data_IF_836701130591
#
_entry.id   IF_836701130591
#
_cell.length_a   1.000
_cell.length_b   1.000
_cell.length_c   1.000
_cell.angle_alpha   90.00
_cell.angle_beta   90.00
_cell.angle_gamma   90.00
#
_symmetry.space_group_name_H-M   'P 1'
#
loop_
_entity.id
_entity.type
_entity.pdbx_description
1 polymer ?
#
# COMPACT_ATOMS: atom_id res chain seq x y z
N UNK A 1 -14.50 13.43 -7.03
CA UNK A 1 -14.28 12.41 -6.65
C UNK A 1 -12.44 12.39 -5.92
N UNK A 2 -11.98 13.68 -6.45
CA UNK A 2 -10.48 13.90 -5.58
C UNK A 2 -10.75 13.88 -4.24
N UNK A 3 -11.65 14.48 -3.24
CA UNK A 3 -11.73 14.43 -1.90
C UNK A 3 -12.26 12.92 -1.57
N UNK A 4 -12.43 12.04 -2.04
CA UNK A 4 -13.09 10.52 -1.64
C UNK A 4 -11.75 9.51 -1.62
N UNK A 5 -10.86 10.14 -2.65
CA UNK A 5 -9.37 9.45 -3.06
C UNK A 5 -8.52 9.94 -2.07
N UNK A 6 -8.59 11.46 -0.93
CA UNK A 6 -8.19 11.47 0.04
C UNK A 6 -8.22 11.07 1.06
N UNK A 7 -9.41 10.39 1.36
CA UNK A 7 -10.25 9.16 2.42
C UNK A 7 -9.85 8.72 2.41
N UNK A 8 -9.12 7.46 1.45
CA UNK A 8 -7.96 6.31 1.37
C UNK A 8 -6.90 6.34 2.10
N UNK A 9 -6.08 7.54 2.03
CA UNK A 9 -4.90 7.48 2.13
C UNK A 9 -4.89 8.15 3.94
N UNK A 10 -5.94 9.14 4.09
CA UNK A 10 -6.62 9.17 5.88
C UNK A 10 -6.84 7.48 6.80
N UNK A 11 -7.97 7.35 5.97
CA UNK A 11 -8.43 5.52 6.38
C UNK A 11 -6.94 4.43 6.59
N UNK A 12 -6.12 4.62 5.60
CA UNK A 12 -5.09 3.62 5.64
C UNK A 12 -4.19 3.90 6.63
N UNK A 13 -3.34 5.06 6.28
CA UNK A 13 -2.31 5.46 7.35
C UNK A 13 -2.81 6.32 8.42
N UNK A 14 -3.59 7.04 8.97
CA UNK A 14 -3.74 7.69 10.29
C UNK A 14 -4.83 6.83 11.20
N UNK A 15 -5.81 5.86 10.68
CA UNK A 15 -6.60 4.86 11.35
C UNK A 15 -6.42 3.54 11.26
N UNK A 16 -5.91 2.80 10.19
CA UNK A 16 -5.61 1.40 10.02
C UNK A 16 -4.16 1.10 10.96
N UNK A 17 -3.06 1.85 10.04
CA UNK A 17 -1.35 1.94 10.14
C UNK A 17 -1.23 1.92 11.91
N UNK A 18 -1.76 3.24 12.43
CA UNK A 18 -1.96 3.59 13.68
C UNK A 18 -2.42 2.98 14.29
N UNK A 19 -3.65 2.42 14.20
CA UNK A 19 -4.02 1.12 14.63
C UNK A 19 -3.09 -0.04 16.04
N UNK A 20 -2.34 -0.29 14.55
CA UNK A 20 -1.42 -1.95 14.18
C UNK A 20 -0.28 -1.05 14.60
N UNK A 21 0.15 0.49 14.62
CA UNK A 21 1.75 0.34 15.39
C UNK A 21 1.01 0.49 17.17
N UNK A 22 -0.07 1.14 17.34
CA UNK A 22 -0.46 0.69 19.01
C UNK A 22 -0.41 -0.46 19.70
N UNK A 23 -0.92 -1.53 19.13
CA UNK A 23 -0.89 -2.81 19.35
C UNK A 23 0.39 -3.16 19.49
N UNK A 24 1.07 -3.09 18.26
CA UNK A 24 2.63 -3.76 18.21
C UNK A 24 3.74 -3.07 19.51
N UNK A 25 3.38 -1.76 19.57
CA UNK A 25 3.98 -0.85 21.06
C UNK A 25 3.33 -1.05 22.41
N UNK A 26 2.20 -1.90 22.58
CA UNK A 26 1.79 -1.86 23.64
C UNK A 26 1.98 -3.47 23.93
N UNK A 27 2.06 -4.09 23.32
CA UNK A 27 2.61 -5.75 23.51
C UNK A 27 4.19 -5.73 23.64
N UNK A 28 4.34 -6.57 24.76
CA UNK A 28 5.96 -7.08 25.17
C UNK A 28 6.92 -7.31 23.85
N UNK A 29 6.13 -7.92 23.27
CA UNK A 29 7.01 -8.57 21.98
C UNK A 29 8.02 -7.61 20.93
N UNK A 30 7.67 -6.02 21.36
CA UNK A 30 8.43 -5.23 20.30
C UNK A 30 9.86 -5.09 20.36
N UNK A 31 10.30 -5.82 21.74
CA UNK A 31 11.46 -5.43 22.12
C UNK A 31 12.26 -7.07 22.02
N UNK A 32 11.05 -8.51 21.74
CA UNK A 32 11.89 -9.48 21.61
C UNK A 32 12.74 -9.83 20.66
N UNK A 33 13.93 -10.59 20.97
CA UNK A 33 15.16 -10.98 19.69
C UNK A 33 15.05 -12.21 19.69
N UNK A 34 15.06 -12.99 18.61
CA UNK A 34 15.39 -14.15 18.19
C UNK A 34 16.73 -14.71 18.96
N UNK A 35 16.77 -16.12 19.04
CA UNK A 35 18.27 -16.32 19.66
C UNK A 35 19.46 -15.95 18.74
N UNK A 36 19.48 -15.58 17.83
CA UNK A 36 20.38 -15.21 16.81
C UNK A 36 20.46 -13.66 16.86
N UNK A 37 19.92 -12.93 17.78
CA UNK A 37 20.20 -11.40 18.08
C UNK A 37 19.19 -10.42 17.03
N UNK A 38 18.58 -10.88 16.09
CA UNK A 38 17.56 -10.68 14.93
C UNK A 38 16.51 -10.33 15.77
N UNK A 39 15.80 -8.79 14.96
CA UNK A 39 14.49 -8.55 15.43
C UNK A 39 13.85 -9.61 14.77
N UNK A 40 12.27 -9.37 15.20
CA UNK A 40 11.24 -10.06 14.68
C UNK A 40 10.74 -9.80 13.61
N UNK A 41 10.48 -10.33 11.81
CA UNK A 41 10.05 -9.90 10.79
C UNK A 41 8.64 -9.19 11.06
N UNK A 42 8.25 -8.21 10.41
CA UNK A 42 7.14 -7.14 10.58
C UNK A 42 5.51 -8.29 10.85
N UNK A 43 5.72 -9.06 9.64
CA UNK A 43 4.57 -9.66 10.01
C UNK A 43 4.14 -10.76 11.24
N UNK A 44 5.62 -11.43 11.56
CA UNK A 44 5.70 -12.11 12.82
C UNK A 44 5.51 -11.16 14.04
N UNK A 45 5.72 -10.25 14.19
CA UNK A 45 5.79 -9.11 15.55
C UNK A 45 4.26 -8.79 15.19
N UNK A 46 3.57 -8.36 14.22
CA UNK A 46 1.86 -8.27 14.23
C UNK A 46 1.05 -9.45 14.70
N UNK A 47 1.73 -10.60 14.22
CA UNK A 47 0.95 -11.71 14.78
C UNK A 47 1.37 -11.93 16.41
N UNK A 48 2.67 -12.01 16.59
CA UNK A 48 2.31 -12.01 18.50
C UNK A 48 2.41 -11.02 19.14
N UNK A 49 2.29 -9.95 18.56
CA UNK A 49 1.29 -8.69 19.12
C UNK A 49 0.11 -8.41 19.00
N UNK A 50 -0.47 -9.30 18.19
CA UNK A 50 -2.13 -9.22 18.13
C UNK A 50 -2.29 -10.85 19.17
N UNK A 51 -1.63 -12.11 19.46
CA UNK A 51 -1.49 -12.70 20.00
C UNK A 51 -1.99 -12.90 21.24
N UNK A 52 -0.91 -11.63 21.82
CA UNK A 52 -1.13 -11.49 23.16
C UNK A 52 -2.03 -10.73 24.14
N UNK A 53 -2.77 -10.00 22.95
CA UNK A 53 -3.85 -9.23 23.21
C UNK A 53 -4.99 -9.97 23.43
N UNK A 54 -5.51 -10.80 22.12
CA UNK A 54 -6.62 -11.67 21.78
C UNK A 54 -6.35 -12.85 21.90
N UNK A 55 -4.96 -13.32 22.09
CA UNK A 55 -5.10 -14.87 22.44
C UNK A 55 -5.22 -15.77 21.07
N UNK A 56 -5.02 -16.86 21.19
CA UNK A 56 -5.65 -17.48 20.03
C UNK A 56 -6.35 -17.39 18.71
N UNK A 57 -7.72 -16.71 19.14
CA UNK A 57 -8.24 -15.89 18.18
C UNK A 57 -7.58 -14.64 17.24
N UNK A 58 -6.78 -13.95 17.86
CA UNK A 58 -5.98 -12.79 17.60
C UNK A 58 -5.07 -13.57 16.35
N UNK A 59 -4.62 -14.39 16.28
CA UNK A 59 -3.88 -15.38 14.92
C UNK A 59 -4.47 -15.74 13.97
N UNK A 60 -5.67 -16.13 14.39
CA UNK A 60 -6.64 -15.97 12.91
C UNK A 60 -7.13 -14.75 12.39
N UNK A 61 -7.50 -13.62 13.36
CA UNK A 61 -7.87 -12.54 12.66
C UNK A 61 -6.93 -12.23 11.68
N UNK A 62 -5.23 -11.74 12.02
CA UNK A 62 -4.17 -11.35 11.39
C UNK A 62 -4.44 -12.14 10.00
N UNK A 63 -4.29 -13.69 10.13
CA UNK A 63 -4.36 -14.61 9.17
C UNK A 63 -5.22 -13.80 7.82
N UNK A 64 -6.50 -14.03 8.22
CA UNK A 64 -7.54 -13.71 7.26
C UNK A 64 -7.21 -12.53 6.69
N UNK A 65 -7.00 -11.31 7.72
CA UNK A 65 -6.93 -9.38 7.01
C UNK A 65 -5.66 -9.63 6.57
N UNK A 66 -4.16 -10.52 6.30
CA UNK A 66 -3.19 -10.81 5.81
C UNK A 66 -3.99 -10.55 4.43
N UNK A 67 -4.32 -12.22 3.93
CA UNK A 67 -4.98 -12.54 2.66
C UNK A 67 -5.70 -12.18 2.03
N UNK A 68 -6.22 -11.07 2.49
CA UNK A 68 -7.54 -9.67 2.22
C UNK A 68 -6.94 -8.55 1.47
N UNK A 69 -6.06 -8.43 2.38
CA UNK A 69 -5.30 -7.28 2.07
C UNK A 69 -4.50 -7.36 0.73
N UNK A 70 -3.87 -8.49 1.27
CA UNK A 70 -2.51 -9.01 0.35
C UNK A 70 -3.19 -8.87 -1.65
N UNK A 71 -4.77 -10.04 -1.33
CA UNK A 71 -5.48 -9.63 -2.41
C UNK A 71 -6.12 -8.92 -2.94
N UNK A 72 -6.48 -7.63 -2.36
CA UNK A 72 -6.93 -6.17 -2.95
C UNK A 72 -5.88 -5.22 -3.63
N UNK A 73 -4.42 -5.78 -2.74
CA UNK A 73 -3.64 -4.56 -2.81
C UNK A 73 -2.99 -5.45 -4.36
N UNK A 74 -3.07 -6.76 -4.76
CA UNK A 74 -2.23 -7.24 -5.78
C UNK A 74 -3.82 -6.83 -7.02
N UNK A 75 -4.71 -6.82 -6.91
CA UNK A 75 -6.01 -6.35 -7.03
C UNK A 75 -5.54 -4.61 -8.08
N UNK A 76 -5.28 -4.07 -7.33
CA UNK A 76 -5.49 -2.76 -7.19
C UNK A 76 -3.73 -2.39 -8.63
N UNK A 77 -2.71 -3.01 -8.15
CA UNK A 77 -1.33 -2.79 -8.64
C UNK A 77 -1.75 -3.26 -9.84
N UNK A 78 -2.09 -4.29 -10.21
CA UNK A 78 -2.48 -5.05 -11.46
C UNK A 78 -3.36 -4.21 -12.41
N UNK A 79 -4.52 -3.19 -11.89
CA UNK A 79 -4.97 -2.20 -12.71
C UNK A 79 -4.45 -1.09 -13.10
N UNK A 80 -3.47 -0.30 -11.79
CA UNK A 80 -3.22 0.59 -11.95
C UNK A 80 -1.99 0.52 -13.56
N UNK A 81 -0.87 -0.89 -13.35
CA UNK A 81 -0.17 -0.75 -14.51
C UNK A 81 -0.77 -1.50 -15.57
N UNK A 82 -1.95 -2.31 -16.11
CA UNK A 82 -2.70 -2.29 -17.02
C UNK A 82 -2.86 -0.86 -17.39
N UNK A 83 -3.30 -0.03 -16.56
CA UNK A 83 -3.36 1.75 -17.30
C UNK A 83 -2.34 2.09 -18.04
N UNK A 84 -0.98 2.35 -17.34
CA UNK A 84 -0.02 2.40 -17.37
C UNK A 84 0.62 2.13 -18.74
N UNK A 85 0.56 0.56 -18.85
CA UNK A 85 0.54 -0.09 -20.30
C UNK A 85 -0.36 0.13 -21.36
N UNK A 86 -1.56 0.64 -21.38
CA UNK A 86 -2.54 1.17 -22.27
C UNK A 86 -1.66 2.42 -22.41
N UNK A 87 -1.42 3.52 -21.81
CA UNK A 87 -0.67 4.55 -22.09
C UNK A 87 0.39 4.83 -23.13
N UNK A 88 1.06 3.60 -22.70
CA UNK A 88 2.63 3.30 -23.15
C UNK A 88 2.34 2.68 -24.37
N UNK A 89 1.77 1.74 -24.55
CA UNK A 89 1.85 0.70 -25.89
C UNK A 89 0.59 0.48 -26.44
N UNK A 90 -0.43 1.17 -25.81
CA UNK A 90 -1.77 0.57 -26.21
C UNK A 90 -2.67 -0.51 -26.16
N UNK A 91 -4.03 -0.52 -26.36
CA UNK A 91 -5.13 -1.65 -25.69
C UNK A 91 -4.63 -3.03 -25.63
N UNK A 92 -4.16 -2.95 -27.38
CA UNK A 92 -3.80 -4.44 -27.36
C UNK A 92 -3.22 -5.05 -26.58
N UNK A 93 -1.87 -4.08 -26.04
CA UNK A 93 -0.90 -5.50 -25.27
C UNK A 93 -1.26 -5.58 -23.86
N UNK A 94 -2.22 -5.28 -23.22
CA UNK A 94 -2.85 -5.38 -21.77
C UNK A 94 -3.04 -6.97 -21.50
N UNK A 95 -3.18 -7.50 -22.57
CA UNK A 95 -3.75 -9.22 -22.36
C UNK A 95 -1.98 -9.53 -22.10
N UNK A 96 -1.34 -9.18 -22.55
CA UNK A 96 0.35 -9.63 -22.55
C UNK A 96 0.81 -9.13 -20.87
N UNK A 97 0.23 -7.52 -20.68
CA UNK A 97 0.92 -7.51 -19.21
C UNK A 97 0.32 -8.19 -18.18
N UNK A 98 -1.33 -8.36 -18.49
CA UNK A 98 -1.86 -8.94 -17.31
C UNK A 98 -0.97 -10.93 -16.97
N UNK A 99 -0.81 -11.53 -18.16
CA UNK A 99 0.31 -12.82 -18.48
C UNK A 99 1.82 -12.52 -17.25
N UNK A 100 2.41 -11.19 -17.61
CA UNK A 100 3.51 -11.00 -17.30
C UNK A 100 3.50 -10.31 -15.37
N UNK A 101 2.27 -9.79 -15.28
CA UNK A 101 2.08 -9.81 -13.87
C UNK A 101 1.75 -10.76 -13.00
N UNK A 102 1.00 -12.04 -13.70
CA UNK A 102 0.67 -13.05 -12.79
C UNK A 102 1.36 -13.69 -12.67
N UNK A 103 2.75 -13.94 -13.98
CA UNK A 103 4.31 -14.62 -13.64
C UNK A 103 5.21 -13.89 -12.48
N UNK A 104 4.91 -12.30 -12.73
CA UNK A 104 5.78 -11.70 -11.98
C UNK A 104 5.27 -12.22 -10.13
N UNK A 105 4.23 -12.24 -9.97
CA UNK A 105 3.30 -12.40 -8.65
C UNK A 105 3.77 -13.72 -7.80
N UNK A 106 4.03 -14.68 -9.03
CA UNK A 106 4.48 -16.43 -8.76
C UNK A 106 5.73 -16.15 -8.48
N UNK A 107 6.99 -15.19 -9.06
CA UNK A 107 8.21 -15.05 -8.70
C UNK A 107 8.44 -14.25 -7.65
N UNK A 108 8.08 -13.66 -7.24
CA UNK A 108 7.76 -12.89 -6.06
C UNK A 108 7.96 -13.50 -4.64
N UNK A 109 6.68 -14.39 -4.92
CA UNK A 109 6.24 -15.08 -3.74
C UNK A 109 7.56 -16.03 -3.16
N UNK A 110 8.40 -16.46 -4.41
CA UNK A 110 9.73 -17.41 -3.77
C UNK A 110 10.63 -16.35 -3.91
N UNK A 111 10.91 -14.94 -4.06
CA UNK A 111 12.08 -14.14 -3.99
C UNK A 111 12.18 -13.53 -2.75
N UNK A 112 13.16 -13.10 -2.26
CA UNK A 112 13.93 -12.75 -1.11
C UNK A 112 13.15 -11.71 -0.82
N UNK A 113 12.68 -11.59 0.93
CA UNK A 113 11.70 -10.11 0.90
C UNK A 113 12.12 -9.09 0.74
N UNK A 114 13.87 -8.72 1.17
CA UNK A 114 14.76 -7.37 1.14
C UNK A 114 14.86 -7.17 -0.42
N UNK A 115 14.74 -8.14 -1.28
CA UNK A 115 15.39 -8.03 -2.80
C UNK A 115 14.01 -7.32 -3.08
N UNK A 116 12.68 -7.69 -3.13
CA UNK A 116 11.21 -7.41 -3.26
C UNK A 116 11.42 -5.71 -2.80
N UNK A 117 11.58 -5.37 -1.81
CA UNK A 117 10.92 -4.16 -0.80
C UNK A 117 12.26 -3.11 -1.68
N UNK A 118 13.50 -3.62 -1.71
CA UNK A 118 14.53 -2.63 -2.23
C UNK A 118 13.88 -2.27 -3.88
N UNK A 119 13.68 -3.08 -4.78
CA UNK A 119 13.32 -3.24 -6.36
C UNK A 119 11.68 -2.13 -6.17
N UNK A 120 10.83 -2.72 -5.18
CA UNK A 120 9.93 -1.86 -4.54
C UNK A 120 10.03 -0.41 -5.00
N UNK A 121 10.73 0.09 -3.88
CA UNK A 121 10.85 1.46 -2.90
C UNK A 121 11.74 1.91 -4.31
N UNK A 122 12.29 1.67 -5.02
CA UNK A 122 13.22 2.01 -6.45
C UNK A 122 12.36 2.08 -7.16
N UNK A 123 11.49 1.43 -7.52
CA UNK A 123 10.47 1.78 -8.53
C UNK A 123 9.27 2.26 -8.39
N UNK A 124 9.02 2.92 -7.01
CA UNK A 124 7.70 3.74 -6.30
C UNK A 124 8.95 5.32 -6.47
N UNK A 125 9.87 5.41 -5.72
CA UNK A 125 10.74 6.47 -5.95
C UNK A 125 11.05 7.03 -7.56
N UNK A 126 10.95 6.11 -9.07
CA UNK A 126 11.03 6.21 -10.01
C UNK A 126 9.76 7.15 -10.60
N UNK A 127 8.82 6.06 -9.72
CA UNK A 127 7.16 7.07 -10.18
C UNK A 127 7.05 8.04 -9.62
N UNK A 128 7.39 8.05 -8.46
CA UNK A 128 6.81 9.68 -7.64
C UNK A 128 7.78 10.86 -8.20
N UNK A 129 9.11 10.97 -8.37
CA UNK A 129 9.78 11.50 -9.19
C UNK A 129 9.14 12.42 -9.87
N UNK A 130 8.99 12.36 -10.93
CA UNK A 130 8.19 12.73 -12.02
C UNK A 130 6.44 13.35 -11.65
N UNK A 131 6.01 12.46 -11.02
CA UNK A 131 4.36 12.85 -10.67
C UNK A 131 4.49 14.09 -9.83
N UNK A 132 5.46 14.05 -8.74
CA UNK A 132 5.57 15.14 -8.17
C UNK A 132 6.10 16.93 -8.85
N UNK A 133 7.35 16.59 -9.53
CA UNK A 133 7.38 18.07 -10.62
C UNK A 133 6.17 18.15 -11.15
N UNK A 134 5.72 17.18 -11.56
CA UNK A 134 4.56 17.78 -12.68
C UNK A 134 3.32 18.54 -11.98
N UNK A 135 2.89 17.77 -10.38
CA UNK A 135 1.95 18.54 -9.60
C UNK A 135 2.62 20.11 -9.01
N UNK A 136 4.10 20.40 -8.69
CA UNK A 136 4.50 21.59 -8.38
C UNK A 136 4.11 22.32 -9.49
N UNK A 137 4.33 21.90 -10.55
CA UNK A 137 4.21 23.00 -11.54
C UNK A 137 2.69 23.30 -11.84
N UNK A 138 1.75 22.18 -12.15
CA UNK A 138 0.32 22.39 -11.74
C UNK A 138 -0.48 23.24 -10.50
N UNK A 139 0.68 23.44 -9.30
CA UNK A 139 0.14 23.70 -8.38
C UNK A 139 -1.17 24.85 -8.55
N UNK A 140 -0.80 25.94 -9.56
CA UNK A 140 -1.96 26.93 -9.93
C UNK A 140 -3.25 26.72 -10.36
N UNK A 141 -3.35 25.57 -11.10
CA UNK A 141 -4.79 24.77 -11.78
C UNK A 141 -5.39 24.26 -10.76
N UNK A 142 -4.29 23.35 -10.03
CA UNK A 142 -5.28 22.44 -8.23
C UNK A 142 -6.01 23.65 -7.83
N UNK A 143 -5.26 24.81 -7.51
CA UNK A 143 -5.81 25.63 -6.76
C UNK A 143 -7.20 26.49 -7.25
N UNK A 144 -7.24 26.74 -8.70
CA UNK A 144 -8.25 27.43 -8.94
C UNK A 144 -9.68 26.04 -9.32
N UNK A 145 -9.41 25.60 -9.28
CA UNK A 145 -10.22 23.88 -9.70
C UNK A 145 -10.47 24.15 -8.36
N UNK A 146 -9.59 23.67 -7.16
CA UNK A 146 -10.44 23.51 -5.51
C UNK A 146 -11.17 24.64 -5.31
N UNK A 147 -10.99 26.29 -5.62
CA UNK A 147 -11.67 27.52 -5.33
C UNK A 147 -13.03 27.29 -5.85
N UNK A 148 -12.87 26.72 -7.36
CA UNK A 148 -14.15 26.54 -7.93
C UNK A 148 -15.37 25.48 -7.53
N UNK A 149 -14.57 24.58 -7.07
CA UNK A 149 -15.35 23.50 -6.34
C UNK A 149 -15.91 23.87 -5.52
N UNK A 150 -15.71 24.35 -4.36
CA UNK A 150 -16.08 24.37 -3.04
C UNK A 150 -17.26 26.31 -3.03
N UNK A 151 -16.71 27.04 -4.29
CA UNK A 151 -17.58 28.37 -4.11
C UNK A 151 -18.75 28.04 -4.79
N UNK A 152 -18.61 26.64 -5.83
CA UNK A 152 -19.81 26.19 -6.52
C UNK A 152 -20.96 25.46 -5.76
N UNK A 153 -20.48 24.65 -4.38
CA UNK A 153 -21.09 24.22 -3.24
C UNK A 153 -21.44 25.01 -2.08
N UNK A 154 -21.06 26.13 -1.89
CA UNK A 154 -20.99 26.82 -0.42
C UNK A 154 -22.13 27.88 -0.96
N UNK A 155 -23.13 27.76 -2.01
CA UNK A 155 -24.46 28.71 -2.41
C UNK A 155 -25.47 27.67 -2.45
N UNK A 156 -25.29 26.73 -2.00
CA UNK A 156 -26.78 26.27 -1.29
C UNK A 156 -26.73 25.90 0.06
#
# INVERSE_FOLDING_TARGET
QALVSMLQTFIVTLIVCSATASVILMAPEYNTLLPNGEKLSANLLTLKSTEYFLGSLGAVVIFLTMIFFAYSTIIGWAYYGEKCTEYAFGEKKVKYYRLIFLASVMVGAMAKIDFVWNLADLSNGLMAIPNLIALILLHKVVYSETRWYFSKHSNK
#
